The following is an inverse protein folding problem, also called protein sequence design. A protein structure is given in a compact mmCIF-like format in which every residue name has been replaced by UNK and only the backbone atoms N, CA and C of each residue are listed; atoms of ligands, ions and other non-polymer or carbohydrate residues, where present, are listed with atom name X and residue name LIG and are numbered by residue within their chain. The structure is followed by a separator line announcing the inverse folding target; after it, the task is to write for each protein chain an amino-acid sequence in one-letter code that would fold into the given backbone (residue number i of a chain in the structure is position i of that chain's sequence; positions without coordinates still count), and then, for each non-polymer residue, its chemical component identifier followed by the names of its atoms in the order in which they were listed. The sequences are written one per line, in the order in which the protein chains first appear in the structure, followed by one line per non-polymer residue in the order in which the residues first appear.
data_IF_517146012044
#
_entry.id   IF_517146012044
#
_cell.length_a   1.000
_cell.length_b   1.000
_cell.length_c   1.000
_cell.angle_alpha   90.00
_cell.angle_beta   90.00
_cell.angle_gamma   90.00
#
_symmetry.space_group_name_H-M   'P 1'
#
loop_
_entity.id
_entity.type
_entity.pdbx_description
1 polymer ?
#
# COMPACT_ATOMS: atom_id res chain seq x y z
N UNK A 1 9.22 18.75 12.25
CA UNK A 1 7.66 18.47 12.22
C UNK A 1 7.56 16.56 12.63
N UNK A 2 7.57 15.91 13.38
CA UNK A 2 6.78 14.30 12.94
C UNK A 2 5.45 14.60 12.42
N UNK A 3 5.61 14.00 11.37
CA UNK A 3 4.45 14.32 10.68
C UNK A 3 3.35 13.26 11.42
N UNK A 4 4.44 11.97 11.31
CA UNK A 4 3.26 10.57 12.31
C UNK A 4 2.79 11.33 13.94
N UNK A 5 2.63 11.94 14.18
CA UNK A 5 2.06 12.36 15.16
C UNK A 5 0.89 12.82 15.21
N UNK A 6 0.73 14.08 13.80
CA UNK A 6 -0.75 14.09 13.54
C UNK A 6 -1.89 13.30 13.16
N UNK A 7 -3.18 13.52 13.21
CA UNK A 7 -4.39 12.90 12.54
C UNK A 7 -4.38 14.06 11.58
N UNK A 8 -4.66 13.75 10.43
CA UNK A 8 -4.77 14.28 8.92
C UNK A 8 -6.10 13.56 8.64
N UNK A 9 -6.80 15.15 7.72
CA UNK A 9 -8.02 15.10 7.20
C UNK A 9 -8.36 15.98 5.95
N UNK A 10 -8.74 15.97 5.12
CA UNK A 10 -9.38 16.95 4.30
C UNK A 10 -10.52 17.58 4.77
N UNK A 11 -10.41 19.30 5.06
CA UNK A 11 -11.54 19.77 5.18
C UNK A 11 -11.85 20.93 4.32
N UNK A 12 -13.10 21.40 3.97
CA UNK A 12 -12.91 22.32 3.21
C UNK A 12 -14.00 23.70 3.85
N UNK A 13 -13.51 24.87 3.75
CA UNK A 13 -13.55 25.74 4.44
C UNK A 13 -13.81 26.81 3.14
N UNK A 14 -13.84 28.51 3.32
CA UNK A 14 -14.82 29.54 3.00
C UNK A 14 -13.83 30.11 1.53
N UNK A 15 -12.13 29.17 1.71
CA UNK A 15 -11.16 29.38 0.78
C UNK A 15 -10.96 28.24 0.21
N UNK A 16 -11.58 27.31 -0.05
CA UNK A 16 -11.68 26.05 -0.86
C UNK A 16 -11.27 25.05 0.04
N UNK A 17 -10.62 23.86 0.00
CA UNK A 17 -10.38 22.50 0.57
C UNK A 17 -8.59 22.71 1.25
N UNK A 18 -8.47 22.43 2.21
CA UNK A 18 -7.11 22.40 3.54
C UNK A 18 -6.67 21.10 3.52
N UNK A 19 -6.16 20.42 3.64
CA UNK A 19 -5.08 19.46 4.61
C UNK A 19 -4.73 20.03 5.78
N UNK A 20 -5.55 19.29 6.74
CA UNK A 20 -5.73 19.32 8.31
C UNK A 20 -5.01 18.39 9.12
N UNK A 21 -3.77 19.24 9.47
CA UNK A 21 -2.89 18.28 10.67
C UNK A 21 -3.24 18.67 11.71
N UNK A 22 -3.62 17.79 12.67
CA UNK A 22 -4.09 17.66 14.12
C UNK A 22 -3.63 17.05 15.19
N UNK A 23 -2.71 16.99 16.25
CA UNK A 23 -2.04 17.16 17.58
C UNK A 23 -2.88 17.03 18.79
N UNK A 24 -2.12 17.09 20.02
CA UNK A 24 -3.13 17.03 21.36
C UNK A 24 -2.99 18.26 21.35
N UNK A 25 -2.67 19.67 21.01
CA UNK A 25 -2.72 20.53 20.90
C UNK A 25 -2.43 22.22 20.00
N UNK A 26 -2.49 21.66 18.71
CA UNK A 26 -2.61 22.38 17.53
C UNK A 26 -3.60 21.59 16.47
N UNK A 27 -4.05 22.95 15.80
CA UNK A 27 -4.50 22.66 14.47
C UNK A 27 -3.94 23.29 13.30
N UNK A 28 -3.60 22.70 12.44
CA UNK A 28 -3.01 23.54 10.90
C UNK A 28 -3.76 23.10 10.02
N UNK A 29 -4.35 24.16 9.55
CA UNK A 29 -4.92 24.23 8.02
C UNK A 29 -3.70 24.38 6.80
N UNK A 30 -3.37 23.70 5.82
CA UNK A 30 -2.40 23.62 4.56
C UNK A 30 -3.28 23.85 3.85
N UNK A 31 -3.21 25.05 2.74
CA UNK A 31 -3.58 25.28 1.97
C UNK A 31 -2.94 24.70 0.33
N UNK A 32 -3.27 24.11 -0.69
CA UNK A 32 -2.19 24.08 -1.39
C UNK A 32 -3.31 24.60 -2.51
N UNK A 33 -2.07 25.25 -3.88
CA UNK A 33 -2.67 25.86 -5.06
C UNK A 33 -3.29 25.01 -6.10
N UNK A 34 -3.00 23.64 -5.74
CA UNK A 34 -3.53 22.39 -6.55
C UNK A 34 -3.79 21.36 -5.64
N UNK A 35 -5.03 20.69 -6.55
CA UNK A 35 -5.91 19.73 -5.56
C UNK A 35 -4.56 18.34 -5.71
N UNK A 36 -3.82 17.95 -7.11
CA UNK A 36 -3.09 16.89 -6.95
C UNK A 36 -1.83 16.69 -5.89
N UNK A 37 -1.43 18.27 -5.73
CA UNK A 37 -0.62 18.25 -4.79
C UNK A 37 -1.22 18.03 -2.91
N UNK A 38 -1.77 18.35 -2.70
CA UNK A 38 -3.01 18.06 -1.41
C UNK A 38 -3.32 16.51 -1.50
N UNK A 39 -3.32 15.98 -2.34
CA UNK A 39 -3.60 14.39 -2.34
C UNK A 39 -2.24 13.96 -2.14
N UNK A 40 -1.43 14.25 -2.77
CA UNK A 40 -0.04 13.36 -2.81
C UNK A 40 0.55 13.56 -1.23
N UNK A 41 0.38 14.53 -0.86
CA UNK A 41 0.65 15.31 0.60
C UNK A 41 -0.39 13.96 1.59
N UNK A 42 -1.45 14.11 1.22
CA UNK A 42 -2.75 13.09 2.10
C UNK A 42 -1.93 12.22 2.10
N UNK A 43 -1.39 11.39 0.71
CA UNK A 43 -1.19 9.90 0.88
C UNK A 43 0.10 9.67 1.76
N UNK A 44 0.96 10.71 1.30
CA UNK A 44 2.59 11.08 2.34
C UNK A 44 2.37 10.81 3.65
N UNK A 45 1.71 11.47 3.86
CA UNK A 45 1.03 11.60 5.87
C UNK A 45 0.36 10.53 5.69
N UNK A 46 -0.53 10.00 5.71
CA UNK A 46 -1.18 8.62 6.42
C UNK A 46 -0.35 7.23 6.24
N UNK A 47 0.67 7.25 5.08
CA UNK A 47 2.06 6.40 5.31
C UNK A 47 2.18 6.94 6.60
N UNK A 48 2.76 7.74 7.00
CA UNK A 48 3.96 7.83 7.91
C UNK A 48 3.04 7.56 9.33
N UNK A 49 1.84 7.55 9.62
CA UNK A 49 0.85 6.76 9.94
C UNK A 49 0.70 5.38 10.18
N UNK A 50 1.04 4.91 9.31
CA UNK A 50 1.08 3.23 8.67
C UNK A 50 1.84 2.48 10.02
N UNK A 51 1.64 1.74 10.30
CA UNK A 51 2.79 0.95 11.44
C UNK A 51 3.53 0.21 10.17
N UNK A 52 4.95 -0.51 10.59
CA UNK A 52 5.95 -1.17 9.81
C UNK A 52 4.97 -2.81 9.94
N UNK A 53 4.11 -2.65 10.53
CA UNK A 53 3.49 -4.50 10.46
C UNK A 53 2.26 -3.42 9.80
N UNK A 54 1.48 -4.31 8.83
CA UNK A 54 0.43 -3.76 8.56
C UNK A 54 -0.54 -4.85 8.15
N UNK A 55 -1.80 -5.10 8.82
CA UNK A 55 -2.80 -6.05 9.33
C UNK A 55 -4.06 -5.60 8.58
N UNK A 56 -4.29 -6.35 7.10
CA UNK A 56 -5.59 -5.54 6.37
C UNK A 56 -6.51 -7.75 5.75
N UNK A 57 -5.69 -7.99 6.72
CA UNK A 57 -6.80 -9.65 6.93
C UNK A 57 -7.77 -9.59 6.89
N UNK A 58 -8.87 -10.09 6.39
CA UNK A 58 -10.35 -10.09 6.10
C UNK A 58 -11.53 -9.01 6.13
N UNK A 59 -11.02 -8.76 5.68
CA UNK A 59 -11.44 -6.91 4.65
C UNK A 59 -12.19 -7.18 3.58
N UNK A 60 -12.03 -8.16 2.50
CA UNK A 60 -13.46 -8.48 1.55
C UNK A 60 -12.55 -7.25 0.38
N UNK A 61 -11.40 -7.14 0.35
CA UNK A 61 -10.56 -6.54 -0.73
C UNK A 61 -10.23 -6.84 -1.55
N UNK A 62 -10.50 -6.11 -2.86
CA UNK A 62 -10.52 -6.17 -4.40
C UNK A 62 -9.20 -5.46 -4.56
N UNK A 63 -9.22 -4.36 -4.13
CA UNK A 63 -7.83 -3.44 -4.11
C UNK A 63 -7.16 -2.76 -3.29
N UNK A 64 -5.97 -2.78 -2.99
CA UNK A 64 -5.38 -2.62 -1.22
C UNK A 64 -5.42 -0.82 -1.71
N UNK A 65 -5.48 -0.38 -0.38
CA UNK A 65 -5.58 1.31 0.03
C UNK A 65 -3.92 1.62 -0.48
N UNK A 66 -4.00 2.78 -1.48
CA UNK A 66 -3.33 3.73 -1.81
C UNK A 66 -2.06 3.99 -1.57
N UNK A 67 -2.32 4.38 -0.11
CA UNK A 67 -1.40 4.80 0.82
C UNK A 67 -0.17 4.18 1.45
N UNK A 68 -0.51 2.39 1.11
CA UNK A 68 0.56 1.66 1.03
C UNK A 68 1.48 1.78 -0.22
N UNK A 69 1.56 2.07 -1.01
CA UNK A 69 2.02 2.58 -2.03
C UNK A 69 2.90 3.71 -2.00
N UNK A 70 2.52 4.97 -1.30
CA UNK A 70 3.19 6.31 -1.20
C UNK A 70 4.42 5.83 -1.33
N UNK A 71 5.28 7.60 -1.87
CA UNK A 71 6.69 7.60 -1.89
C UNK A 71 6.98 8.44 -1.04
N UNK A 72 7.46 7.78 -0.02
CA UNK A 72 7.80 8.20 1.22
C UNK A 72 9.31 7.32 2.03
N UNK A 73 10.50 8.10 2.04
CA UNK A 73 11.71 7.56 2.38
C UNK A 73 11.59 7.26 3.77
N UNK A 74 10.74 7.46 4.98
CA UNK A 74 10.97 7.41 6.52
C UNK A 74 10.35 6.04 7.30
N UNK A 75 9.10 5.45 6.54
CA UNK A 75 8.36 4.47 7.08
C UNK A 75 7.54 3.56 6.01
N UNK A 76 8.63 2.82 5.97
CA UNK A 76 8.58 1.21 4.77
C UNK A 76 7.54 0.28 5.28
N UNK A 77 6.77 -0.18 4.75
CA UNK A 77 5.97 -1.49 5.43
C UNK A 77 6.97 -2.52 5.13
N UNK A 78 6.95 -3.13 6.22
CA UNK A 78 7.96 -4.25 7.00
C UNK A 78 7.64 -6.01 6.35
N UNK A 79 5.88 -6.13 7.27
CA UNK A 79 5.26 -6.94 7.21
C UNK A 79 3.34 -6.31 6.98
N UNK A 80 3.40 -7.30 5.79
CA UNK A 80 2.25 -6.95 5.41
C UNK A 80 1.33 -8.21 5.24
N UNK A 81 0.46 -8.13 6.09
CA UNK A 81 -0.65 -9.20 6.12
C UNK A 81 -1.83 -9.26 5.26
N UNK A 82 -2.59 -9.58 4.26
CA UNK A 82 -3.41 -9.72 3.02
C UNK A 82 -4.58 -10.85 3.41
N UNK A 83 -4.05 -11.55 4.03
CA UNK A 83 -4.64 -12.96 3.85
C UNK A 83 -6.25 -12.57 4.32
N UNK A 84 -7.40 -13.65 3.59
CA UNK A 84 -8.61 -13.79 3.60
C UNK A 84 -9.12 -12.72 2.57
N UNK A 85 -8.52 -11.99 1.49
CA UNK A 85 -9.28 -10.66 0.81
C UNK A 85 -9.86 -11.64 -0.17
N UNK A 86 -10.04 -10.68 -1.34
CA UNK A 86 -10.33 -11.56 -2.73
C UNK A 86 -9.61 -10.11 -3.80
N UNK A 87 -8.61 -9.93 -3.61
CA UNK A 87 -7.26 -9.38 -4.04
C UNK A 87 -7.06 -9.96 -6.09
N UNK A 88 -7.43 -8.38 -6.41
CA UNK A 88 -7.17 -8.63 -8.22
C UNK A 88 -5.82 -8.50 -8.80
N UNK A 89 -5.35 -8.79 -9.68
CA UNK A 89 -4.66 -8.66 -10.62
C UNK A 89 -4.57 -7.41 -11.64
N UNK A 90 -3.79 -6.73 -11.87
CA UNK A 90 -3.91 -5.40 -12.95
C UNK A 90 -4.71 -6.12 -14.02
N UNK A 91 -6.08 -5.34 -14.68
CA UNK A 91 -6.49 -6.00 -16.23
C UNK A 91 -5.40 -5.78 -17.00
N UNK A 92 -4.94 -6.26 -18.14
CA UNK A 92 -4.19 -6.44 -19.38
C UNK A 92 -4.72 -4.89 -20.24
N UNK A 93 -6.00 -4.65 -20.06
CA UNK A 93 -6.31 -3.51 -20.64
C UNK A 93 -6.48 -2.64 -19.97
N UNK A 94 -6.18 -2.62 -18.40
CA UNK A 94 -5.61 -1.12 -17.80
C UNK A 94 -4.26 -1.05 -17.08
N UNK A 95 -2.76 -1.36 -17.98
CA UNK A 95 -1.68 -1.16 -17.61
C UNK A 95 -1.21 -0.39 -17.43
N UNK A 96 -1.64 0.74 -18.96
CA UNK A 96 -1.68 1.89 -18.86
C UNK A 96 -2.34 3.21 -17.60
N UNK A 97 -3.11 2.25 -17.02
CA UNK A 97 -3.73 3.27 -16.28
C UNK A 97 -2.74 3.67 -14.76
N UNK A 98 -2.58 4.75 -13.79
CA UNK A 98 -1.67 4.89 -13.23
C UNK A 98 -1.99 4.45 -11.92
N UNK A 99 -3.40 3.77 -11.73
CA UNK A 99 -3.96 3.27 -10.45
C UNK A 99 -3.55 2.41 -9.67
N UNK A 100 -3.13 2.86 -8.66
CA UNK A 100 -2.52 1.67 -7.79
C UNK A 100 -3.69 0.35 -7.14
N UNK A 101 -3.13 0.05 -6.20
CA UNK A 101 -4.07 -1.35 -5.09
C UNK A 101 -4.12 -2.39 -6.01
N UNK A 102 -3.82 -2.68 -7.08
CA UNK A 102 -3.39 -4.01 -7.56
C UNK A 102 -2.66 -5.33 -7.25
N UNK A 103 -2.44 -6.32 -6.78
CA UNK A 103 -2.03 -7.41 -6.40
C UNK A 103 -0.31 -7.32 -6.86
N UNK A 104 -0.69 -6.57 -8.10
CA UNK A 104 0.90 -6.60 -8.77
C UNK A 104 2.07 -5.42 -8.22
N UNK A 105 0.53 -4.03 -7.93
CA UNK A 105 1.57 -3.00 -6.81
C UNK A 105 2.35 -3.43 -6.05
N UNK A 106 1.85 -4.56 -5.21
CA UNK A 106 2.82 -5.14 -3.98
C UNK A 106 4.80 -4.93 -3.96
N UNK A 107 4.28 -5.09 -5.40
CA UNK A 107 6.39 -5.42 -5.91
C UNK A 107 6.74 -3.97 -5.26
N UNK A 108 6.37 -3.04 -5.75
CA UNK A 108 6.76 -1.79 -5.01
C UNK A 108 7.07 -1.54 -3.58
N UNK A 109 6.81 -2.40 -2.66
CA UNK A 109 6.73 -2.35 -1.39
C UNK A 109 8.51 -3.18 -1.04
N UNK A 110 9.42 -2.58 -1.42
CA UNK A 110 11.21 -2.65 -1.43
C UNK A 110 11.27 -2.96 0.04
N UNK A 111 10.84 -2.57 1.39
CA UNK A 111 11.28 -2.85 2.24
C UNK A 111 10.29 -4.15 3.10
N UNK A 112 9.63 -4.67 2.32
CA UNK A 112 8.91 -5.25 3.08
C UNK A 112 9.53 -7.23 3.30
N UNK A 113 9.59 -7.67 4.33
CA UNK A 113 10.49 -8.88 4.96
C UNK A 113 9.40 -10.06 4.37
N UNK A 114 8.05 -9.56 5.26
CA UNK A 114 6.61 -10.91 5.31
C UNK A 114 5.46 -10.43 4.73
N UNK A 115 5.33 -10.87 3.22
CA UNK A 115 4.13 -10.80 2.88
C UNK A 115 2.71 -12.24 3.10
N UNK A 116 2.00 -11.84 3.49
CA UNK A 116 0.77 -13.09 3.98
C UNK A 116 -0.56 -12.69 2.81
N UNK A 117 -0.25 -13.61 1.70
CA UNK A 117 -1.37 -13.14 0.94
C UNK A 117 -2.50 -14.64 0.81
N UNK A 118 -2.40 -15.54 1.88
CA UNK A 118 -3.21 -16.36 1.87
C UNK A 118 -4.67 -16.57 1.75
N UNK A 119 -5.28 -17.63 1.08
CA UNK A 119 -6.68 -17.50 1.37
C UNK A 119 -7.16 -16.45 0.49
N UNK A 120 -6.92 -15.93 -0.61
CA UNK A 120 -7.27 -14.47 -1.46
C UNK A 120 -7.88 -15.38 -2.75
N UNK A 121 -7.83 -16.81 -3.33
CA UNK A 121 -8.35 -17.22 -4.48
C UNK A 121 -7.88 -17.07 -5.94
N UNK A 122 -6.31 -17.00 -5.57
CA UNK A 122 -5.26 -16.14 -6.50
C UNK A 122 -5.21 -17.48 -7.57
N UNK A 123 -5.04 -17.80 -8.80
CA UNK A 123 -5.07 -18.78 -9.30
C UNK A 123 -3.61 -18.45 -9.99
N UNK A 124 -3.34 -17.10 -10.22
CA UNK A 124 -1.73 -17.66 -11.05
C UNK A 124 -1.01 -16.63 -9.81
N UNK A 125 0.42 -16.87 -9.86
CA UNK A 125 1.20 -16.39 -8.88
C UNK A 125 1.79 -14.77 -9.20
N UNK A 126 1.60 -13.88 -8.16
CA UNK A 126 2.07 -12.65 -8.52
C UNK A 126 3.54 -12.14 -9.12
N UNK A 127 3.82 -12.70 -9.94
CA UNK A 127 5.46 -12.19 -10.24
C UNK A 127 6.33 -11.49 -9.90
N UNK A 128 5.52 -10.19 -10.16
CA UNK A 128 6.28 -9.20 -9.23
C UNK A 128 6.89 -8.96 -7.65
N UNK A 129 6.12 -9.91 -6.76
CA UNK A 129 6.63 -10.11 -5.58
C UNK A 129 7.77 -10.57 -5.85
N UNK A 130 8.80 -10.99 -7.10
CA UNK A 130 10.03 -11.70 -7.07
C UNK A 130 11.03 -10.73 -7.40
N UNK A 131 10.21 -9.24 -7.39
CA UNK A 131 11.52 -8.45 -6.85
C UNK A 131 11.41 -7.76 -5.99
N UNK A 132 10.95 -8.12 -4.89
CA UNK A 132 10.72 -7.96 -3.36
C UNK A 132 12.20 -8.16 -2.94
N UNK A 133 13.45 -8.27 -3.11
CA UNK A 133 15.28 -8.44 -2.48
C UNK A 133 14.83 -8.59 -1.44
N UNK A 134 14.51 -7.99 -0.51
CA UNK A 134 14.48 -8.20 1.08
C UNK A 134 13.38 -9.12 1.93
N UNK A 135 12.37 -9.86 0.90
CA UNK A 135 11.47 -10.42 0.91
C UNK A 135 11.67 -12.25 1.44
N UNK A 136 11.88 -12.18 2.94
CA UNK A 136 12.22 -13.54 3.76
C UNK A 136 10.95 -14.75 4.19
N UNK A 137 9.59 -13.89 4.26
CA UNK A 137 8.88 -14.89 4.21
C UNK A 137 7.25 -14.64 3.36
N UNK A 138 6.97 -15.80 2.59
CA UNK A 138 5.87 -15.24 1.94
C UNK A 138 4.71 -16.80 1.94
N UNK A 139 3.86 -16.30 2.33
CA UNK A 139 2.29 -17.30 2.64
C UNK A 139 1.43 -17.07 1.86
N UNK A 140 0.91 -18.62 0.72
CA UNK A 140 0.31 -18.21 -0.12
C UNK A 140 -0.51 -19.25 -0.25
N UNK A 141 -0.43 -20.14 1.29
CA UNK A 141 -2.15 -21.47 1.20
C UNK A 141 -2.82 -20.80 0.74
N UNK A 142 -3.99 -21.93 0.61
CA UNK A 142 -5.20 -21.47 0.59
C UNK A 142 -5.71 -21.26 -0.40
N UNK A 143 -4.83 -20.27 -1.75
CA UNK A 143 -4.92 -20.03 -2.71
C UNK A 143 -5.41 -21.25 -3.75
N UNK A 144 -5.29 -20.83 -5.20
CA UNK A 144 -5.60 -22.05 -6.52
C UNK A 144 -4.13 -21.79 -7.20
N UNK A 145 -2.96 -21.03 -6.75
CA UNK A 145 -2.01 -21.12 -8.04
C UNK A 145 -1.32 -22.28 -8.66
N UNK A 146 -1.45 -22.55 -9.26
CA UNK A 146 -1.40 -23.76 -9.87
C UNK A 146 0.51 -24.59 -10.47
N UNK A 147 0.78 -22.97 -10.57
CA UNK A 147 2.05 -23.13 -10.88
C UNK A 147 3.02 -22.00 -10.33
N UNK A 148 4.18 -21.95 -9.73
CA UNK A 148 5.06 -21.11 -9.39
C UNK A 148 5.90 -21.04 -10.48
N UNK A 149 6.46 -19.60 -10.91
CA UNK A 149 7.30 -19.12 -11.86
C UNK A 149 8.78 -19.31 -11.45
N UNK A 150 9.35 -19.39 -12.61
CA UNK A 150 10.91 -19.39 -12.48
C UNK A 150 11.63 -18.33 -11.43
N UNK A 151 10.83 -17.30 -11.56
CA UNK A 151 11.66 -15.72 -11.26
C UNK A 151 11.15 -15.53 -9.91
N UNK A 152 10.99 -17.06 -9.23
CA UNK A 152 10.89 -16.72 -7.68
C UNK A 152 12.22 -16.82 -7.15
N UNK A 153 13.22 -17.61 -7.81
CA UNK A 153 14.55 -17.71 -8.01
C UNK A 153 15.16 -16.54 -7.42
N UNK A 154 14.12 -15.10 -7.98
CA UNK A 154 15.28 -13.89 -7.61
C UNK A 154 14.99 -13.67 -6.14
N UNK A 155 13.71 -13.77 -5.25
CA UNK A 155 14.29 -13.67 -3.93
C UNK A 155 14.73 -14.40 -3.23
N UNK A 156 16.00 -15.15 -3.64
CA UNK A 156 17.15 -15.66 -3.03
C UNK A 156 18.01 -14.88 -3.32
N UNK A 157 18.61 -14.13 -3.61
CA UNK A 157 19.48 -13.04 -4.25
C UNK A 157 20.20 -12.51 -3.06
#
# INVERSE_FOLDING_TARGET
MLLSRYRVEVTEGNRGKYLRLTDSSNIYNLKFEAIGEMNLWLTRLLQTQMAPICDLSDHRLLLLPDELFSVGVNRQIVTLNLRRNSLQFRPSNQIQNPLLGWLDDVGRLHSLRSLNIADNLLYHFPITISHLSNLTELILSGNCISYIPAQIAELIK
#
